data_IF_000136528978
#
_entry.id   IF_000136528978
#
_cell.length_a   1.000
_cell.length_b   1.000
_cell.length_c   1.000
_cell.angle_alpha   90.00
_cell.angle_beta   90.00
_cell.angle_gamma   90.00
#
_symmetry.space_group_name_H-M   'P 1'
#
loop_
_entity.id
_entity.type
_entity.pdbx_description
1 polymer ?
#
# COMPACT_ATOMS: atom_id res chain seq x y z
N UNK A 1 -15.90 -8.54 3.08
CA UNK A 1 -14.75 -8.90 3.72
C UNK A 1 -13.41 -8.23 2.64
N UNK A 2 -13.56 -8.95 1.47
CA UNK A 2 -13.04 -8.57 0.03
C UNK A 2 -12.32 -7.11 0.14
N UNK A 3 -13.06 -6.21 0.36
CA UNK A 3 -11.95 -4.68 0.80
C UNK A 3 -12.68 -4.29 2.32
N UNK A 4 -13.63 -4.23 2.76
CA UNK A 4 -14.18 -3.70 3.44
C UNK A 4 -12.85 -3.95 4.71
N UNK A 5 -11.84 -4.83 4.92
CA UNK A 5 -11.15 -4.89 6.03
C UNK A 5 -9.93 -3.86 5.81
N UNK A 6 -10.17 -3.29 4.68
CA UNK A 6 -9.67 -1.99 4.04
C UNK A 6 -9.81 -0.71 5.19
N UNK A 7 -11.27 -0.55 5.69
CA UNK A 7 -11.14 0.35 6.42
C UNK A 7 -11.87 -0.02 7.56
N UNK A 8 -11.77 -1.08 8.46
CA UNK A 8 -11.85 -1.19 9.95
C UNK A 8 -10.37 -1.71 10.43
N UNK A 9 -9.88 -1.12 11.62
CA UNK A 9 -8.80 -0.74 12.29
C UNK A 9 -9.18 -1.50 13.64
N UNK A 10 -8.07 -1.99 14.22
CA UNK A 10 -7.94 -2.60 15.70
C UNK A 10 -7.71 -1.71 16.19
N UNK A 11 -7.05 -0.65 16.55
CA UNK A 11 -6.95 0.56 17.57
C UNK A 11 -7.13 2.21 17.32
N UNK A 12 -7.47 3.03 17.90
CA UNK A 12 -7.19 4.08 17.67
C UNK A 12 -6.33 4.86 17.10
N UNK A 13 -5.22 4.40 17.71
CA UNK A 13 -3.69 4.26 16.65
C UNK A 13 -3.46 4.43 15.91
N UNK A 14 -3.63 2.87 15.31
CA UNK A 14 -3.68 2.23 14.35
C UNK A 14 -4.71 3.31 13.03
N UNK A 15 -5.66 3.64 13.23
CA UNK A 15 -6.29 4.39 12.65
C UNK A 15 -6.25 5.61 12.37
N UNK A 16 -5.70 6.58 13.03
CA UNK A 16 -5.08 7.98 13.39
C UNK A 16 -3.70 8.15 12.58
N UNK A 17 -2.95 7.04 12.49
CA UNK A 17 -1.55 6.71 12.08
C UNK A 17 -1.83 6.56 10.66
N UNK A 18 -2.93 5.69 10.08
CA UNK A 18 -3.25 5.59 8.77
C UNK A 18 -3.62 6.70 8.46
N UNK A 19 -4.44 7.43 9.46
CA UNK A 19 -5.68 8.53 7.98
C UNK A 19 -4.97 10.08 8.48
N UNK A 20 -3.61 10.40 9.17
CA UNK A 20 -2.69 10.79 9.13
C UNK A 20 -2.05 11.19 7.71
N UNK A 21 -1.75 10.09 7.25
CA UNK A 21 -1.04 9.96 5.75
C UNK A 21 -2.18 9.86 4.64
N UNK A 22 -2.99 9.45 4.79
CA UNK A 22 -4.15 9.56 4.11
C UNK A 22 -4.98 11.00 3.50
N UNK A 23 -4.52 11.57 4.84
CA UNK A 23 -4.86 13.42 4.68
C UNK A 23 -4.03 13.85 4.39
N UNK A 24 -2.81 13.62 4.18
CA UNK A 24 -1.74 14.38 3.91
C UNK A 24 -1.39 14.17 2.29
N UNK A 25 -1.63 12.57 1.65
CA UNK A 25 -1.36 12.42 0.87
C UNK A 25 -2.64 12.76 -0.65
N UNK A 26 -3.19 12.05 0.29
CA UNK A 26 -4.64 11.84 -0.46
C UNK A 26 -4.93 12.54 -1.57
N UNK A 27 -5.14 13.63 -1.27
CA UNK A 27 -5.67 15.48 -1.83
C UNK A 27 -4.99 15.54 -2.66
N UNK A 28 -3.43 15.49 -2.41
CA UNK A 28 -2.07 15.97 -3.21
C UNK A 28 -1.84 14.72 -4.48
N UNK A 29 -2.49 13.33 -4.11
CA UNK A 29 -2.77 12.45 -5.23
C UNK A 29 -4.14 12.96 -6.08
N UNK A 30 -5.07 12.85 -5.33
CA UNK A 30 -6.11 13.67 -6.36
C UNK A 30 -6.07 15.01 -6.77
N UNK A 31 -5.14 15.49 -6.81
CA UNK A 31 -5.21 16.70 -7.78
C UNK A 31 -4.43 16.23 -8.84
N UNK A 32 -3.18 15.52 -8.90
CA UNK A 32 -2.62 15.29 -10.05
C UNK A 32 -3.10 13.94 -10.38
N UNK A 33 -3.79 13.31 -10.24
CA UNK A 33 -4.24 11.61 -11.00
C UNK A 33 -5.68 11.98 -10.98
N UNK A 34 -6.19 12.64 -10.51
CA UNK A 34 -7.86 12.92 -10.21
C UNK A 34 -8.90 12.02 -9.29
N UNK A 35 -9.33 12.17 -8.72
CA UNK A 35 -10.30 11.47 -7.45
C UNK A 35 -10.92 10.52 -8.09
N UNK A 36 -11.18 9.99 -9.41
CA UNK A 36 -11.18 8.87 -9.56
C UNK A 36 -10.73 7.67 -9.91
N UNK A 37 -9.40 8.55 -10.60
CA UNK A 37 -8.56 7.23 -10.27
C UNK A 37 -7.88 7.12 -9.49
N UNK A 38 -7.58 7.65 -8.80
CA UNK A 38 -7.03 7.26 -7.22
C UNK A 38 -7.56 6.46 -5.98
N UNK A 39 -9.20 6.58 -6.31
CA UNK A 39 -10.57 5.73 -5.95
C UNK A 39 -10.31 4.42 -6.58
N UNK A 40 -10.45 4.28 -7.96
CA UNK A 40 -9.54 2.97 -8.78
C UNK A 40 -9.01 2.12 -7.89
N UNK A 41 -7.56 2.72 -7.96
CA UNK A 41 -6.07 2.54 -7.74
C UNK A 41 -6.35 2.01 -6.06
N UNK A 42 -6.89 3.08 -5.27
CA UNK A 42 -7.33 2.48 -3.70
C UNK A 42 -7.79 1.15 -3.67
N UNK A 43 -9.46 1.14 -4.25
CA UNK A 43 -9.87 0.11 -4.72
C UNK A 43 -9.33 -1.65 -5.40
N UNK A 44 -8.74 -0.89 -6.37
CA UNK A 44 -7.70 -2.08 -6.85
C UNK A 44 -6.75 -2.98 -5.89
N UNK A 45 -6.23 -1.84 -4.97
CA UNK A 45 -4.96 -2.36 -4.38
C UNK A 45 -6.00 -3.41 -3.35
N UNK A 46 -6.99 -2.51 -2.31
CA UNK A 46 -7.45 -3.36 -1.41
C UNK A 46 -8.13 -5.26 -2.02
N UNK A 47 -8.82 -4.75 -3.10
CA UNK A 47 -9.28 -6.27 -3.56
C UNK A 47 -8.26 -7.43 -3.68
N UNK A 48 -7.17 -6.79 -5.02
CA UNK A 48 -5.84 -7.66 -4.61
C UNK A 48 -5.18 -8.00 -3.50
N UNK A 49 -4.79 -7.33 -3.00
CA UNK A 49 -4.60 -7.37 -1.64
C UNK A 49 -5.11 -8.79 -0.66
N UNK A 50 -6.64 -8.61 -0.53
CA UNK A 50 -7.36 -9.51 -0.02
C UNK A 50 -7.48 -10.89 -0.90
N UNK A 51 -7.57 -10.99 -2.12
CA UNK A 51 -7.20 -12.16 -2.93
C UNK A 51 -6.51 -12.59 -2.50
N UNK A 52 -4.70 -12.09 -2.86
CA UNK A 52 -3.47 -12.54 -2.58
C UNK A 52 -3.72 -13.46 -1.44
N UNK A 53 -4.31 -12.67 -0.27
CA UNK A 53 -4.10 -13.13 1.11
C UNK A 53 -4.29 -14.44 1.21
N UNK A 54 -6.31 -14.53 0.82
CA UNK A 54 -6.88 -15.81 0.41
C UNK A 54 -6.14 -16.67 -0.18
N UNK A 55 -5.88 -16.43 -1.10
CA UNK A 55 -4.53 -17.77 -2.11
C UNK A 55 -3.80 -18.28 -1.04
N UNK A 56 -3.11 -17.13 -0.23
CA UNK A 56 -1.70 -17.82 0.27
C UNK A 56 -2.34 -18.47 1.59
N UNK A 57 -3.62 -18.45 2.31
CA UNK A 57 -4.19 -19.08 3.12
C UNK A 57 -4.63 -20.74 2.59
N UNK A 58 -5.16 -20.43 1.50
CA UNK A 58 -5.46 -21.76 0.83
C UNK A 58 -4.13 -22.98 0.56
N UNK A 59 -3.05 -21.89 -0.28
CA UNK A 59 -2.09 -22.77 -0.40
C UNK A 59 -1.08 -23.19 0.69
N UNK A 60 -0.84 -22.52 1.73
CA UNK A 60 -0.12 -22.46 3.18
C UNK A 60 -1.15 -22.51 4.25
N UNK A 61 -2.79 -23.39 4.33
CA UNK A 61 -3.15 -22.96 5.32
C UNK A 61 -2.15 -23.77 7.10
N UNK A 62 -0.94 -23.79 6.94
CA UNK A 62 -0.06 -24.29 8.43
C UNK A 62 0.80 -22.79 8.28
N UNK A 63 1.02 -21.72 7.29
CA UNK A 63 1.37 -20.36 7.67
C UNK A 63 0.16 -20.02 9.02
N UNK A 64 0.43 -18.68 9.88
CA UNK A 64 -0.23 -18.11 10.25
C UNK A 64 0.51 -16.79 10.21
N UNK A 65 -0.69 -16.53 8.96
CA UNK A 65 -0.21 -14.71 8.23
C UNK A 65 -0.57 -13.75 9.09
N UNK A 66 0.12 -12.58 9.61
CA UNK A 66 -0.64 -11.85 10.26
C UNK A 66 -2.22 -11.36 9.69
N UNK A 67 -2.99 -10.72 10.59
CA UNK A 67 -4.10 -10.47 10.26
C UNK A 67 -3.94 -8.59 9.47
N UNK A 68 -4.87 -9.12 8.25
CA UNK A 68 -4.82 -8.04 7.31
C UNK A 68 -5.83 -6.94 7.77
N UNK A 69 -6.19 -6.09 8.72
CA UNK A 69 -7.10 -5.12 8.82
C UNK A 69 -6.48 -3.19 8.93
N UNK A 70 -7.01 -2.91 8.39
CA UNK A 70 -6.64 -1.21 8.26
C UNK A 70 -6.23 -0.83 7.13
N UNK A 71 -6.16 0.36 6.41
CA UNK A 71 -6.28 0.89 5.66
C UNK A 71 -4.54 1.32 5.07
N UNK A 72 -3.52 0.55 5.71
CA UNK A 72 -2.77 0.57 5.88
C UNK A 72 -1.71 0.36 3.91
N UNK A 73 -2.49 -0.78 4.07
CA UNK A 73 -2.03 -1.03 2.08
C UNK A 73 -1.97 0.36 1.47
N UNK A 74 -3.33 0.59 1.51
CA UNK A 74 -3.50 1.99 0.77
C UNK A 74 -2.88 3.08 0.97
N UNK A 75 -2.37 3.10 2.43
CA UNK A 75 -1.28 3.88 2.53
C UNK A 75 -0.05 3.60 1.98
N UNK A 76 0.29 2.91 2.27
CA UNK A 76 1.96 2.27 1.32
C UNK A 76 1.54 2.33 -0.37
N UNK A 77 0.57 2.21 -0.99
CA UNK A 77 0.53 2.36 -2.56
C UNK A 77 0.56 3.73 -2.56
N UNK A 78 -0.13 4.65 -1.89
CA UNK A 78 -0.20 6.25 -1.63
C UNK A 78 0.96 6.82 -1.76
N UNK A 79 2.16 6.23 -0.75
CA UNK A 79 3.22 6.81 -0.50
C UNK A 79 4.30 6.51 -1.61
N UNK A 80 4.21 5.33 -2.05
CA UNK A 80 4.79 4.89 -3.66
C UNK A 80 4.10 5.95 -4.60
N UNK A 81 2.95 5.65 -4.91
CA UNK A 81 2.70 6.24 -6.05
C UNK A 81 3.11 7.98 -5.74
N UNK A 82 2.92 8.54 -5.21
CA UNK A 82 3.49 9.82 -4.46
C UNK A 82 4.82 10.48 -4.37
N UNK A 83 5.59 9.30 -4.50
CA UNK A 83 7.11 9.35 -5.09
C UNK A 83 7.35 9.88 -6.33
N UNK A 84 6.28 9.49 -7.39
CA UNK A 84 6.87 9.52 -8.81
C UNK A 84 6.43 10.92 -9.24
N UNK A 85 5.45 12.03 -8.42
CA UNK A 85 4.86 13.12 -8.47
C UNK A 85 5.23 14.13 -9.62
N UNK A 86 6.67 14.14 -9.27
CA UNK A 86 7.81 15.37 -9.68
C UNK A 86 8.92 14.97 -10.32
N UNK A 87 8.33 13.80 -11.29
CA UNK A 87 9.83 13.05 -11.75
C UNK A 87 9.72 12.99 -13.19
N UNK A 88 10.41 13.47 -14.41
CA UNK A 88 10.42 13.31 -15.83
C UNK A 88 9.86 11.88 -16.25
N UNK A 89 9.29 11.49 -17.14
CA UNK A 89 9.38 10.60 -17.62
C UNK A 89 10.21 9.27 -17.97
N UNK A 90 10.31 8.41 -17.73
CA UNK A 90 11.61 7.72 -17.92
C UNK A 90 13.07 7.66 -16.82
N UNK A 91 12.21 8.13 -16.09
CA UNK A 91 13.35 8.30 -14.52
C UNK A 91 12.98 7.86 -13.40
N UNK A 92 13.84 7.32 -12.63
CA UNK A 92 13.13 6.77 -11.17
C UNK A 92 13.44 7.72 -10.57
N UNK A 93 12.77 8.06 -9.46
CA UNK A 93 12.39 9.42 -7.99
C UNK A 93 13.80 8.30 -7.40
N UNK A 94 14.53 9.50 -7.19
CA UNK A 94 15.68 9.22 -5.91
C UNK A 94 14.62 8.92 -4.68
N UNK A 95 13.53 9.52 -4.26
CA UNK A 95 12.43 9.49 -3.22
C UNK A 95 12.28 8.21 -3.17
N UNK A 96 11.36 7.70 -4.38
CA UNK A 96 11.15 6.18 -4.48
C UNK A 96 12.39 5.18 -4.54
N UNK A 97 13.37 5.21 -4.46
CA UNK A 97 14.66 4.44 -4.54
C UNK A 97 14.59 4.61 -2.50
N UNK A 98 14.44 5.56 -1.96
CA UNK A 98 14.49 5.35 -0.34
C UNK A 98 13.75 5.27 0.13
N UNK A 99 12.79 5.69 -0.20
CA UNK A 99 10.91 4.83 0.04
C UNK A 99 11.06 3.12 0.41
N UNK A 100 11.86 2.76 -1.14
CA UNK A 100 11.39 1.03 -1.28
C UNK A 100 13.09 0.67 -0.40
N UNK A 101 14.41 1.36 -0.51
CA UNK A 101 14.89 1.06 0.69
C UNK A 101 14.61 1.01 2.28
N UNK A 102 14.04 1.74 2.85
CA UNK A 102 13.85 2.03 4.05
C UNK A 102 12.61 1.30 4.55
N UNK A 103 11.47 1.97 3.66
CA UNK A 103 9.83 1.99 4.18
C UNK A 103 9.60 -0.26 3.57
N UNK A 104 9.56 -0.10 2.22
CA UNK A 104 9.60 -1.57 1.96
C UNK A 104 10.67 -2.55 2.17
N UNK A 105 12.07 -2.00 2.80
CA UNK A 105 12.70 -3.41 2.92
C UNK A 105 12.59 -3.59 4.59
N UNK A 106 12.08 -2.60 5.34
CA UNK A 106 11.96 -3.34 6.85
C UNK A 106 10.39 -3.65 6.56
N UNK A 107 9.72 -3.86 6.08
CA UNK A 107 8.59 -4.68 5.96
C UNK A 107 8.93 -5.95 5.40
N UNK A 108 9.85 -6.26 4.68
CA UNK A 108 10.41 -7.47 4.35
C UNK A 108 11.14 -8.22 5.36
N UNK A 109 11.81 -7.30 6.09
CA UNK A 109 12.66 -7.88 7.10
C UNK A 109 11.52 -8.37 8.38
N UNK A 110 10.48 -7.70 8.45
CA UNK A 110 9.59 -7.76 9.69
C UNK A 110 8.72 -9.00 9.36
N UNK A 111 8.79 -9.39 7.88
CA UNK A 111 7.64 -10.21 7.43
C UNK A 111 8.06 -11.85 8.34
N UNK A 112 9.58 -11.79 8.20
CA UNK A 112 10.41 -12.93 8.54
C UNK A 112 10.48 -13.12 9.88
N UNK A 113 10.12 -11.79 10.97
CA UNK A 113 9.94 -11.86 12.63
C UNK A 113 8.41 -11.89 12.44
N UNK A 114 8.13 -12.61 14.30
CA UNK A 114 6.84 -13.04 14.09
C UNK A 114 6.16 -11.77 15.04
N UNK A 115 5.61 -11.07 14.22
CA UNK A 115 4.83 -9.45 14.44
C UNK A 115 3.39 -9.32 13.63
N UNK A 116 2.62 -8.85 14.68
CA UNK A 116 1.29 -9.06 14.69
C UNK A 116 0.80 -7.90 13.78
N UNK A 117 1.62 -6.60 12.90
CA UNK A 117 1.04 -6.54 11.77
C UNK A 117 0.70 -7.11 10.43
N UNK A 118 0.33 -5.91 9.88
CA UNK A 118 0.09 -6.18 8.37
C UNK A 118 1.17 -6.42 6.92
N UNK A 119 2.38 -6.96 7.41
CA UNK A 119 3.21 -6.64 6.16
C UNK A 119 2.77 -7.05 5.34
N UNK A 120 2.32 -7.87 4.75
CA UNK A 120 1.62 -8.41 3.46
C UNK A 120 0.91 -7.12 2.78
N UNK A 121 -0.15 -6.24 3.53
CA UNK A 121 -0.59 -5.67 3.01
C UNK A 121 0.05 -4.39 2.82
N UNK A 122 1.23 -4.53 3.18
CA UNK A 122 1.89 -3.15 2.91
C UNK A 122 2.73 -3.03 1.71
N UNK A 123 3.13 -4.48 1.73
CA UNK A 123 3.92 -5.06 0.64
C UNK A 123 3.45 -5.19 -0.87
N UNK A 124 2.37 -6.04 -0.75
CA UNK A 124 1.19 -5.72 -2.26
C UNK A 124 0.94 -4.34 -1.93
N UNK A 125 0.29 -3.01 -0.99
CA UNK A 125 0.23 -2.16 -1.38
C UNK A 125 1.55 -1.41 -2.05
N UNK A 126 2.82 -1.42 -1.56
CA UNK A 126 3.71 -0.75 -2.14
C UNK A 126 4.10 -1.11 -3.82
N UNK A 127 4.11 -2.61 -3.96
CA UNK A 127 3.90 -3.05 -5.50
C UNK A 127 2.86 -2.47 -5.99
N UNK A 128 1.79 -2.22 -5.66
CA UNK A 128 0.75 -1.29 -6.35
C UNK A 128 0.80 -0.43 -6.99
N UNK A 129 1.54 0.84 -5.79
CA UNK A 129 1.58 2.33 -5.45
C UNK A 129 2.91 2.02 -6.74
N UNK A 130 3.81 1.60 -6.85
CA UNK A 130 5.25 1.77 -7.93
C UNK A 130 4.62 1.35 -9.07
N UNK A 131 3.75 0.32 -9.25
CA UNK A 131 3.52 -0.29 -10.78
C UNK A 131 2.34 0.94 -11.30
N UNK A 132 1.42 1.46 -10.21
CA UNK A 132 0.76 2.81 -10.87
C UNK A 132 1.63 3.77 -11.37
N UNK A 133 2.57 4.01 -10.49
CA UNK A 133 3.59 5.20 -10.30
C UNK A 133 4.28 4.93 -11.73
N UNK A 134 4.89 3.74 -12.29
CA UNK A 134 5.32 3.70 -13.48
C UNK A 134 4.36 3.60 -14.66
N UNK A 135 3.46 3.12 -14.39
CA UNK A 135 2.27 3.17 -15.61
C UNK A 135 1.81 4.85 -15.56
N UNK A 136 1.66 5.65 -14.90
CA UNK A 136 1.19 6.68 -14.91
C UNK A 136 1.96 7.79 -15.56
N UNK A 137 3.28 7.76 -15.11
CA UNK A 137 4.26 8.65 -15.08
C UNK A 137 5.17 8.57 -16.55
N UNK A 138 4.63 7.32 -17.13
CA UNK A 138 4.82 7.11 -18.43
C UNK A 138 4.39 7.80 -19.37
N UNK A 139 3.33 8.08 -19.48
CA UNK A 139 2.29 8.93 -20.04
C UNK A 139 2.77 11.05 -19.96
#
# INVERSE_FOLDING_TARGET
RLFSYAVGHGSWEHLIDNFIYLLLIGPYLEEKYGSQSVFSMALFTAVITSLLYLGFLVVAPNAQPSSIVGSSGIVFMMILLGSFTNVRSGHIPLTFIFIMLFFMGTQVINAFDDNQISEFAHIVGGICGSFFGFVKNKK
#
